data_IF_913136797486
#
_entry.id   IF_913136797486
#
_cell.length_a   1.000
_cell.length_b   1.000
_cell.length_c   1.000
_cell.angle_alpha   90.00
_cell.angle_beta   90.00
_cell.angle_gamma   90.00
#
_symmetry.space_group_name_H-M   'P 1'
#
loop_
_entity.id
_entity.type
_entity.pdbx_description
1 polymer ?
#
# COMPACT_ATOMS: atom_id res chain seq x y z
N UNK A 1 -3.74 10.80 -16.18
CA UNK A 1 -5.31 11.18 -15.26
C UNK A 1 -4.76 11.46 -13.89
N UNK A 2 -4.89 12.93 -13.50
CA UNK A 2 -3.96 13.30 -12.32
C UNK A 2 -5.65 13.33 -10.38
N UNK A 3 -5.46 13.46 -9.49
CA UNK A 3 -6.07 13.64 -8.52
C UNK A 3 -6.70 15.02 -8.46
N UNK A 4 -7.89 15.48 -8.92
CA UNK A 4 -8.58 16.56 -8.75
C UNK A 4 -9.41 16.73 -7.35
N UNK A 5 -9.75 17.87 -6.96
CA UNK A 5 -10.06 18.04 -5.99
C UNK A 5 -10.07 17.45 -4.65
N UNK A 6 -8.83 17.75 -4.17
CA UNK A 6 -8.65 17.63 -2.46
C UNK A 6 -9.00 18.12 -1.59
N UNK A 7 -9.91 18.39 -0.86
CA UNK A 7 -10.33 19.00 0.18
C UNK A 7 -9.42 20.05 0.76
N UNK A 8 -9.41 21.39 1.09
CA UNK A 8 -8.38 21.48 1.55
C UNK A 8 -7.86 21.48 3.03
N UNK A 9 -8.46 20.64 3.88
CA UNK A 9 -8.00 20.04 4.96
C UNK A 9 -7.39 18.71 5.32
N UNK A 10 -7.17 18.35 3.74
CA UNK A 10 -6.82 16.99 2.71
C UNK A 10 -5.24 17.58 2.20
N UNK A 11 -5.68 18.62 0.99
CA UNK A 11 -3.88 19.36 0.58
C UNK A 11 -2.90 20.04 1.29
N UNK A 12 -3.40 20.28 2.41
CA UNK A 12 -2.53 20.97 3.68
C UNK A 12 -1.92 20.22 4.48
N UNK A 13 -0.54 20.08 4.04
CA UNK A 13 0.27 19.29 5.44
C UNK A 13 -0.35 19.53 6.60
N UNK A 14 -0.25 18.24 7.62
CA UNK A 14 -0.27 18.87 9.08
C UNK A 14 1.32 18.70 9.22
N UNK A 15 1.67 20.20 10.20
CA UNK A 15 2.98 20.59 10.79
C UNK A 15 2.46 20.32 12.03
N UNK A 16 3.87 19.81 13.05
CA UNK A 16 3.51 19.67 14.68
C UNK A 16 5.30 20.23 14.63
N UNK A 17 4.91 21.55 15.00
CA UNK A 17 5.94 22.60 15.40
C UNK A 17 5.87 22.90 14.17
N UNK A 18 7.56 22.25 13.61
CA UNK A 18 8.25 22.95 12.27
C UNK A 18 8.41 21.83 11.07
N UNK A 19 8.06 20.82 11.97
CA UNK A 19 8.37 19.50 11.18
C UNK A 19 6.43 19.17 10.27
N UNK A 20 6.77 18.58 9.25
CA UNK A 20 5.63 18.04 8.39
C UNK A 20 5.42 16.40 9.24
N UNK A 21 4.43 16.53 9.77
CA UNK A 21 3.93 15.12 10.88
C UNK A 21 3.31 14.30 9.89
N UNK A 22 2.08 14.88 9.05
CA UNK A 22 1.50 14.02 8.11
C UNK A 22 1.13 14.51 6.85
N UNK A 23 0.75 14.46 5.72
CA UNK A 23 0.29 14.27 4.30
C UNK A 23 -0.22 13.30 3.57
N UNK A 24 -0.75 13.77 2.27
CA UNK A 24 -1.73 13.02 1.36
C UNK A 24 -0.94 12.20 0.77
N UNK A 25 -0.28 11.17 -0.25
CA UNK A 25 0.02 10.78 -1.20
C UNK A 25 -0.95 9.66 -1.60
N UNK A 26 -0.23 9.18 -2.75
CA UNK A 26 -0.93 8.08 -3.62
C UNK A 26 0.13 6.70 -3.28
N UNK A 27 -1.06 5.64 -2.66
CA UNK A 27 -0.11 4.15 -2.24
C UNK A 27 -0.58 3.42 -3.05
N UNK A 28 -0.26 2.23 -3.41
CA UNK A 28 -0.07 0.81 -3.41
C UNK A 28 0.26 -0.10 -2.74
N UNK A 29 -0.50 -0.99 -2.08
CA UNK A 29 0.48 -1.76 -1.37
C UNK A 29 -0.69 -3.15 -1.19
N UNK A 30 0.46 -4.09 -1.60
CA UNK A 30 0.07 -5.68 -2.17
C UNK A 30 0.48 -6.56 -1.19
N UNK A 31 -0.02 -7.36 -0.54
CA UNK A 31 0.40 -8.64 0.40
C UNK A 31 0.44 -10.10 -0.30
N UNK A 32 2.19 -10.20 -0.72
CA UNK A 32 2.21 -11.14 -1.42
C UNK A 32 2.36 -12.72 -1.16
N UNK A 33 2.34 -13.88 -1.98
CA UNK A 33 2.74 -15.11 -0.88
C UNK A 33 3.81 -15.26 -1.26
N UNK A 34 4.52 -14.84 -1.92
CA UNK A 34 6.02 -14.91 -2.29
C UNK A 34 7.04 -13.61 -1.75
N UNK A 35 7.74 -13.20 -2.23
CA UNK A 35 8.18 -13.18 -4.01
C UNK A 35 9.25 -14.93 -3.73
N UNK A 36 8.96 -15.25 -5.12
CA UNK A 36 10.01 -15.98 -5.80
C UNK A 36 11.51 -14.66 -6.28
N UNK A 37 12.51 -15.28 -6.43
CA UNK A 37 13.41 -14.48 -7.15
C UNK A 37 12.60 -13.72 -8.20
N UNK A 38 12.07 -14.58 -9.11
CA UNK A 38 11.10 -14.04 -10.59
C UNK A 38 10.04 -13.26 -9.93
N UNK A 39 9.36 -13.09 -9.25
CA UNK A 39 8.20 -11.91 -8.12
C UNK A 39 9.14 -11.11 -7.95
N UNK A 40 10.28 -10.95 -7.09
CA UNK A 40 10.71 -9.56 -6.91
C UNK A 40 11.48 -8.85 -8.30
N UNK A 41 12.48 -9.69 -9.14
CA UNK A 41 12.44 -8.94 -10.54
C UNK A 41 11.62 -8.30 -10.79
N UNK A 42 10.59 -8.42 -10.85
CA UNK A 42 9.54 -8.66 -11.57
C UNK A 42 8.86 -7.02 -11.37
N UNK A 43 8.82 -7.14 -9.59
CA UNK A 43 8.44 -5.77 -9.48
C UNK A 43 9.76 -4.71 -8.72
N UNK A 44 11.00 -5.16 -9.15
CA UNK A 44 11.99 -4.16 -9.36
C UNK A 44 11.55 -3.17 -10.94
N UNK A 45 11.76 -4.45 -11.79
CA UNK A 45 11.43 -4.04 -13.48
C UNK A 45 9.96 -2.94 -13.30
N UNK A 46 9.25 -3.39 -12.49
CA UNK A 46 8.08 -2.63 -12.65
C UNK A 46 7.89 -1.28 -11.92
N UNK A 47 8.82 -1.49 -11.20
CA UNK A 47 8.91 -0.07 -10.61
C UNK A 47 9.92 1.09 -11.09
N UNK A 48 11.08 0.21 -11.80
CA UNK A 48 11.60 1.33 -12.69
C UNK A 48 10.76 1.53 -13.97
N UNK A 49 10.39 1.08 -14.36
CA UNK A 49 9.49 1.59 -15.66
C UNK A 49 8.68 2.45 -15.10
N UNK A 50 8.43 2.89 -14.12
CA UNK A 50 6.61 3.51 -13.62
C UNK A 50 7.79 4.49 -12.57
N UNK A 51 8.86 4.82 -11.90
CA UNK A 51 9.24 5.80 -11.40
C UNK A 51 10.20 6.97 -12.72
N UNK A 52 9.98 7.81 -12.48
CA UNK A 52 10.50 9.02 -13.57
C UNK A 52 12.32 8.71 -13.45
N UNK A 53 13.12 8.40 -14.28
CA UNK A 53 14.64 7.68 -14.54
C UNK A 53 15.60 8.71 -13.21
N UNK A 54 15.15 10.31 -13.12
CA UNK A 54 15.73 10.96 -12.22
C UNK A 54 15.91 11.34 -10.56
N UNK A 55 14.28 10.18 -10.30
CA UNK A 55 14.05 10.01 -9.33
C UNK A 55 14.42 8.45 -8.29
N UNK A 56 14.68 7.96 -9.78
CA UNK A 56 15.52 6.28 -8.54
C UNK A 56 16.90 6.56 -8.17
N UNK A 57 17.09 7.22 -7.44
CA UNK A 57 18.53 7.46 -6.68
C UNK A 57 18.74 6.56 -5.38
N UNK A 58 18.55 6.13 -4.86
CA UNK A 58 18.60 5.48 -3.58
C UNK A 58 18.15 3.82 -3.85
N UNK A 59 19.08 2.95 -2.86
CA UNK A 59 18.37 1.38 -2.30
C UNK A 59 18.79 1.23 -1.12
N UNK A 60 17.80 0.52 -0.20
CA UNK A 60 18.52 -0.06 1.03
C UNK A 60 17.97 -1.79 0.79
N UNK A 61 18.72 -2.53 1.13
CA UNK A 61 18.81 -3.86 1.65
C UNK A 61 18.79 -3.70 3.29
N UNK A 62 19.06 -5.41 3.64
CA UNK A 62 19.04 -5.58 5.49
C UNK A 62 20.38 -5.40 5.54
N UNK A 63 21.16 -5.45 4.63
CA UNK A 63 22.90 -5.63 4.46
C UNK A 63 23.73 -4.42 5.17
N UNK A 64 23.03 -3.04 4.86
CA UNK A 64 23.28 -1.91 4.83
C UNK A 64 23.02 -1.13 5.83
N UNK A 65 23.18 -0.60 6.75
CA UNK A 65 23.03 0.38 7.66
C UNK A 65 22.33 1.60 7.31
N UNK A 66 22.59 2.02 6.23
CA UNK A 66 22.04 3.47 5.57
C UNK A 66 21.50 3.21 4.43
N UNK A 67 21.23 4.23 3.74
CA UNK A 67 20.72 4.16 2.33
C UNK A 67 22.44 4.25 1.68
N UNK A 68 22.08 4.04 0.28
CA UNK A 68 22.98 4.26 -0.71
C UNK A 68 22.60 4.22 -2.12
N UNK A 69 23.62 5.25 -2.73
CA UNK A 69 23.20 5.36 -3.85
C UNK A 69 23.43 4.55 -5.20
N UNK A 70 22.57 4.42 -5.74
CA UNK A 70 22.28 4.04 -7.38
C UNK A 70 23.32 3.97 -7.99
N UNK A 71 23.85 5.08 -8.19
CA UNK A 71 25.08 5.75 -9.05
C UNK A 71 26.86 5.25 -8.68
N UNK A 72 26.52 5.06 -7.31
CA UNK A 72 27.76 4.94 -6.75
C UNK A 72 27.42 3.48 -5.35
N UNK A 73 26.91 2.40 -6.09
CA UNK A 73 26.09 1.10 -5.05
C UNK A 73 27.34 0.82 -3.87
N UNK A 74 27.27 0.96 -2.93
CA UNK A 74 28.10 0.08 -1.32
C UNK A 74 27.68 -1.13 -1.70
N UNK A 75 28.07 -2.02 -2.07
CA UNK A 75 28.22 -3.32 -2.32
C UNK A 75 28.80 -4.43 -1.85
N UNK A 76 28.37 -5.35 -0.98
CA UNK A 76 28.36 -6.22 -0.44
C UNK A 76 29.68 -7.15 -0.90
N UNK A 77 29.82 -8.23 -0.61
CA UNK A 77 31.13 -9.44 -0.51
C UNK A 77 29.98 -9.54 -2.10
N UNK A 78 28.86 -10.17 -1.45
CA UNK A 78 27.94 -10.99 -2.72
C UNK A 78 27.83 -10.07 -3.88
N UNK A 79 27.50 -8.69 -3.49
CA UNK A 79 27.47 -7.34 -4.01
C UNK A 79 28.25 -7.36 -5.40
N UNK A 80 29.68 -7.38 -4.97
CA UNK A 80 30.90 -7.06 -5.53
C UNK A 80 31.10 -8.50 -6.57
N UNK A 81 30.38 -9.99 -6.27
CA UNK A 81 30.64 -10.57 -7.06
C UNK A 81 29.81 -10.89 -8.49
N UNK A 82 28.33 -10.38 -7.58
CA UNK A 82 27.41 -10.19 -8.99
C UNK A 82 28.05 -9.27 -10.09
N UNK A 83 28.33 -8.01 -9.34
CA UNK A 83 28.87 -7.21 -10.33
C UNK A 83 30.06 -7.27 -11.49
N UNK A 84 30.88 -8.04 -10.49
CA UNK A 84 32.32 -8.91 -11.45
C UNK A 84 31.74 -10.05 -12.63
N UNK A 85 30.47 -10.56 -12.15
CA UNK A 85 29.90 -11.26 -12.91
C UNK A 85 28.48 -10.37 -13.84
N UNK A 86 28.97 -9.51 -14.18
CA UNK A 86 27.92 -8.29 -15.21
C UNK A 86 26.59 -9.16 -14.88
N UNK A 87 25.81 -8.94 -13.67
CA UNK A 87 24.46 -9.37 -12.95
C UNK A 87 24.11 -7.96 -12.67
N UNK A 88 22.26 -7.74 -13.43
CA UNK A 88 21.85 -6.24 -13.04
C UNK A 88 21.41 -6.35 -11.65
N UNK A 89 21.49 -5.07 -11.34
CA UNK A 89 21.16 -4.80 -9.99
C UNK A 89 22.24 -5.30 -8.89
N UNK A 90 23.49 -5.65 -9.02
CA UNK A 90 24.52 -6.13 -8.32
C UNK A 90 24.05 -5.99 -6.79
N UNK A 91 23.83 -4.88 -6.56
CA UNK A 91 23.71 -4.63 -5.45
C UNK A 91 22.58 -5.14 -4.38
N UNK A 92 21.28 -6.02 -5.28
CA UNK A 92 20.19 -6.77 -4.81
C UNK A 92 20.66 -8.59 -4.52
N UNK A 93 21.67 -8.68 -4.66
CA UNK A 93 22.55 -9.70 -4.70
C UNK A 93 21.82 -10.48 -3.22
N UNK A 94 22.30 -9.75 -2.20
CA UNK A 94 22.07 -9.99 -0.92
C UNK A 94 20.62 -10.87 -0.69
N UNK A 95 19.56 -10.06 -1.23
CA UNK A 95 18.23 -10.13 -1.35
C UNK A 95 17.73 -11.35 -1.58
N UNK A 96 18.88 -11.41 -3.59
CA UNK A 96 18.19 -12.57 -3.91
C UNK A 96 18.74 -13.95 -2.84
N UNK A 97 20.06 -14.13 -2.71
CA UNK A 97 20.22 -15.19 -2.07
C UNK A 97 19.16 -15.25 -0.60
N UNK A 98 18.85 -14.15 -0.09
CA UNK A 98 17.75 -14.70 1.44
C UNK A 98 16.45 -15.52 0.72
N UNK A 99 15.82 -14.75 -0.85
CA UNK A 99 15.17 -15.11 -1.04
C UNK A 99 15.08 -16.77 -1.29
N UNK A 100 16.47 -17.38 -1.92
CA UNK A 100 16.84 -18.55 -2.33
C UNK A 100 16.53 -18.97 -1.06
N UNK A 101 17.35 -19.07 0.07
CA UNK A 101 17.34 -19.36 1.67
C UNK A 101 15.99 -19.55 1.85
N UNK A 102 14.70 -18.73 1.70
CA UNK A 102 13.31 -18.67 2.08
C UNK A 102 13.83 -17.47 3.53
N UNK A 103 14.85 -16.63 3.49
CA UNK A 103 14.98 -16.08 4.67
C UNK A 103 14.09 -14.55 4.63
N UNK A 104 13.77 -13.66 5.54
CA UNK A 104 13.61 -12.06 5.32
C UNK A 104 14.12 -11.72 5.40
N UNK A 105 13.79 -10.57 4.63
CA UNK A 105 14.88 -9.86 3.88
C UNK A 105 13.90 -8.08 3.49
N UNK A 106 14.85 -7.10 3.28
CA UNK A 106 14.32 -5.87 3.06
C UNK A 106 14.89 -5.66 1.57
N UNK A 107 14.27 -5.03 1.12
CA UNK A 107 14.30 -4.24 -0.68
C UNK A 107 14.07 -2.53 -0.81
N UNK A 108 14.54 -1.93 -0.81
CA UNK A 108 13.45 -0.45 -0.96
C UNK A 108 14.66 0.03 -1.96
N UNK A 109 13.83 0.74 -2.94
CA UNK A 109 14.34 2.08 -3.50
C UNK A 109 13.22 3.54 -3.35
N UNK A 110 14.47 4.42 -2.94
CA UNK A 110 13.55 5.77 -2.85
C UNK A 110 14.26 6.93 -3.35
N UNK A 111 14.11 8.20 -3.77
CA UNK A 111 14.05 9.47 -4.54
C UNK A 111 14.83 10.51 -3.26
N UNK A 112 14.82 9.75 -2.22
CA UNK A 112 15.96 10.71 -1.51
C UNK A 112 15.05 12.09 -0.78
N UNK A 113 14.14 12.06 -0.98
CA UNK A 113 12.90 12.96 -0.87
C UNK A 113 12.17 12.81 0.44
N UNK A 114 12.44 13.97 1.83
CA UNK A 114 11.78 13.62 2.97
C UNK A 114 10.16 13.70 2.55
N UNK A 115 9.52 13.90 3.70
CA UNK A 115 8.09 13.77 4.18
C UNK A 115 7.79 15.76 3.93
N UNK A 116 8.53 16.34 3.77
CA UNK A 116 8.50 18.18 3.92
C UNK A 116 8.34 18.53 2.30
N UNK A 117 8.95 17.39 1.82
CA UNK A 117 8.62 17.99 0.36
C UNK A 117 7.36 17.86 -0.63
N UNK A 118 6.87 19.27 -0.73
CA UNK A 118 5.57 19.21 -0.90
C UNK A 118 5.08 18.60 -2.24
N UNK A 119 5.60 18.46 -3.24
CA UNK A 119 5.11 17.10 -4.58
C UNK A 119 5.56 15.76 -3.54
N UNK A 120 5.99 15.34 -2.48
CA UNK A 120 5.98 14.49 -2.45
C UNK A 120 7.78 13.01 -3.16
N UNK A 121 7.19 12.21 -2.02
CA UNK A 121 8.53 11.15 -2.37
C UNK A 121 7.83 10.30 -3.59
N UNK A 122 8.73 9.13 -4.60
CA UNK A 122 8.63 7.85 -5.42
C UNK A 122 9.59 7.10 -4.24
N UNK A 123 8.79 5.90 -3.95
CA UNK A 123 9.40 5.10 -3.24
C UNK A 123 8.85 3.88 -3.60
N UNK A 124 9.79 2.40 -3.32
CA UNK A 124 9.30 1.00 -3.61
C UNK A 124 9.81 0.45 -2.16
N UNK A 125 9.13 -0.46 -1.39
CA UNK A 125 9.46 -1.14 0.01
C UNK A 125 8.48 -2.78 -0.94
N UNK A 126 9.75 -3.61 -1.03
CA UNK A 126 9.63 -5.14 -1.11
C UNK A 126 10.23 -5.52 0.39
N UNK A 127 9.72 -5.81 1.13
CA UNK A 127 9.58 -6.82 2.45
C UNK A 127 9.34 -8.16 2.36
N UNK A 128 10.44 -9.07 3.31
CA UNK A 128 9.70 -10.57 3.91
C UNK A 128 10.30 -10.54 5.27
N UNK A 129 9.00 -10.07 6.30
CA UNK A 129 9.61 -10.50 7.86
C UNK A 129 8.93 -11.49 8.22
N UNK A 130 9.85 -11.83 9.79
CA UNK A 130 9.28 -12.88 10.04
C UNK A 130 9.01 -12.37 11.42
N UNK A 131 7.70 -12.65 11.19
CA UNK A 131 6.79 -12.53 12.75
C UNK A 131 6.76 -14.05 13.87
N UNK A 132 7.04 -13.87 14.86
CA UNK A 132 7.59 -15.02 15.68
C UNK A 132 5.96 -15.48 16.08
N UNK A 133 6.18 -16.43 15.96
CA UNK A 133 5.15 -17.65 16.21
C UNK A 133 3.89 -17.96 15.07
N UNK A 134 3.89 -16.77 13.98
CA UNK A 134 3.35 -16.58 12.57
C UNK A 134 4.20 -17.07 11.58
N UNK A 135 5.37 -16.34 11.27
CA UNK A 135 5.83 -16.88 10.19
C UNK A 135 6.33 -15.86 9.56
N UNK A 136 6.64 -15.85 8.03
CA UNK A 136 7.04 -15.49 7.10
C UNK A 136 5.49 -14.80 6.10
N UNK A 137 5.81 -13.45 6.32
CA UNK A 137 5.01 -12.67 5.31
C UNK A 137 5.72 -11.22 4.42
N UNK A 138 5.16 -11.16 3.59
CA UNK A 138 5.75 -10.44 2.44
C UNK A 138 4.56 -9.29 2.19
N UNK A 139 5.19 -8.39 1.41
CA UNK A 139 4.47 -7.19 0.98
C UNK A 139 5.66 -6.45 -0.15
N UNK A 140 4.30 -6.16 -0.73
CA UNK A 140 5.16 -4.36 -1.70
C UNK A 140 4.49 -3.66 -2.04
N UNK A 141 5.05 -2.05 -1.38
CA UNK A 141 4.49 -0.77 -1.31
C UNK A 141 5.00 0.15 -2.43
N UNK A 142 4.15 0.69 -2.95
CA UNK A 142 5.00 1.47 -3.92
C UNK A 142 4.25 3.07 -3.32
N UNK A 143 4.97 4.15 -3.09
CA UNK A 143 4.67 5.35 -2.44
C UNK A 143 5.00 6.19 -4.10
N UNK A 144 3.96 7.25 -3.90
CA UNK A 144 3.76 8.41 -5.36
C UNK A 144 3.70 9.24 -4.78
N UNK A 145 4.12 10.92 -5.40
CA UNK A 145 3.29 11.78 -4.98
C UNK A 145 1.87 12.04 -5.21
N UNK A 146 1.23 12.73 -4.88
CA UNK A 146 -0.37 13.10 -4.93
C UNK A 146 -0.58 13.49 -6.68
N UNK A 147 0.41 14.48 -7.13
CA UNK A 147 -0.10 14.65 -8.67
C UNK A 147 0.85 13.87 -9.28
N UNK A 148 1.07 12.72 -9.21
CA UNK A 148 1.84 11.86 -10.34
C UNK A 148 0.75 11.65 -11.26
N UNK A 149 0.57 11.04 -11.87
CA UNK A 149 -0.63 9.90 -12.80
C UNK A 149 -1.19 9.12 -12.29
N UNK A 150 -2.67 8.58 -12.07
CA UNK A 150 -3.13 8.05 -11.65
C UNK A 150 -3.10 6.39 -12.48
N UNK A 151 -3.13 6.05 -13.67
CA UNK A 151 -2.99 5.61 -14.62
C UNK A 151 -1.39 4.62 -13.85
N UNK A 152 -0.89 5.29 -13.69
CA UNK A 152 0.35 4.51 -13.54
C UNK A 152 0.25 3.80 -12.25
N UNK A 153 -0.70 4.03 -11.33
CA UNK A 153 -1.47 3.29 -9.85
C UNK A 153 -2.14 2.09 -10.42
N UNK A 154 -3.27 2.28 -11.42
CA UNK A 154 -3.61 1.47 -12.00
C UNK A 154 -3.08 0.40 -12.67
N UNK A 155 -2.26 0.49 -13.90
CA UNK A 155 -1.52 -0.23 -14.79
C UNK A 155 -0.36 -1.07 -13.66
N UNK A 156 0.06 -0.10 -12.79
CA UNK A 156 1.09 -1.06 -11.34
C UNK A 156 0.07 -2.39 -10.69
N UNK A 157 -1.29 -2.00 -10.38
CA UNK A 157 -1.93 -2.76 -9.81
C UNK A 157 -2.42 -3.89 -10.85
N UNK A 158 -2.55 -4.03 -11.77
CA UNK A 158 -3.00 -4.51 -12.81
C UNK A 158 -2.23 -5.56 -13.24
N UNK A 159 -1.09 -4.97 -13.56
CA UNK A 159 0.38 -5.77 -13.74
C UNK A 159 1.07 -6.65 -12.67
N UNK A 160 1.10 -6.27 -11.29
CA UNK A 160 1.59 -7.35 -10.41
C UNK A 160 -0.03 -8.63 -9.96
N UNK A 161 -1.19 -7.67 -10.26
CA UNK A 161 -1.97 -8.84 -10.22
C UNK A 161 -2.26 -10.21 -11.22
N UNK A 162 -1.46 -9.67 -12.59
CA UNK A 162 -1.30 -10.30 -13.61
C UNK A 162 0.17 -11.06 -13.34
N UNK A 163 0.90 -11.04 -12.56
CA UNK A 163 2.61 -11.73 -12.71
C UNK A 163 2.75 -12.19 -11.48
N UNK A 164 1.89 -11.87 -10.09
CA UNK A 164 2.99 -11.87 -8.58
C UNK A 164 1.39 -12.73 -7.65
N UNK A 165 1.83 -13.67 -7.31
CA UNK A 165 0.83 -14.31 -6.35
C UNK A 165 1.02 -13.66 -5.09
N UNK A 166 -0.53 -13.07 -4.85
CA UNK A 166 -1.24 -12.06 -3.60
C UNK A 166 -2.13 -12.78 -3.49
N UNK A 167 -2.38 -12.31 -2.00
CA UNK A 167 -3.66 -12.75 -1.01
C UNK A 167 -4.63 -11.60 -0.72
N UNK A 168 -4.12 -10.01 -1.05
CA UNK A 168 -4.63 -9.20 -1.40
C UNK A 168 -3.76 -7.88 -1.32
N UNK A 169 -4.76 -6.58 -1.43
CA UNK A 169 -4.06 -5.29 -2.02
C UNK A 169 -4.90 -4.17 -1.80
N UNK A 170 -4.83 -2.58 -1.64
CA UNK A 170 -5.00 -1.90 -1.40
C UNK A 170 -4.38 -0.32 -2.40
N UNK A 171 -5.09 0.30 -3.13
CA UNK A 171 -4.17 1.38 -3.43
C UNK A 171 -5.26 2.68 -3.84
N UNK A 172 -4.65 4.11 -3.73
CA UNK A 172 -5.36 5.56 -3.73
C UNK A 172 -4.25 5.95 -2.82
N UNK A 173 -5.88 7.37 -2.05
CA UNK A 173 -5.19 7.99 -1.50
C UNK A 173 -4.80 7.26 0.18
N UNK A 174 -3.68 7.74 0.95
CA UNK A 174 -3.11 7.75 1.76
C UNK A 174 -2.63 8.32 2.78
N UNK A 175 -2.91 8.18 4.26
CA UNK A 175 -1.74 9.43 5.19
C UNK A 175 -0.41 8.65 4.80
N UNK A 176 0.24 9.42 4.90
CA UNK A 176 1.92 9.35 5.19
C UNK A 176 1.89 10.82 5.67
N UNK A 177 3.20 9.63 7.17
CA UNK A 177 3.52 10.29 8.06
C UNK A 177 4.97 10.02 7.98
N UNK A 178 5.56 11.00 9.44
CA UNK A 178 6.70 11.19 9.69
C UNK A 178 6.99 10.02 11.04
N UNK A 179 7.70 8.95 10.66
CA UNK A 179 7.65 8.07 11.61
C UNK A 179 8.22 8.42 13.08
N UNK A 180 9.12 10.02 13.10
CA UNK A 180 10.26 10.43 14.50
C UNK A 180 8.28 11.03 15.31
N UNK A 181 7.36 11.77 14.41
CA UNK A 181 6.04 12.10 14.61
C UNK A 181 5.51 11.18 15.07
N UNK A 182 4.99 9.74 14.94
CA UNK A 182 4.03 9.06 15.06
C UNK A 182 3.03 9.12 15.87
N UNK A 183 2.94 9.27 16.89
CA UNK A 183 2.09 9.69 17.71
C UNK A 183 0.76 10.60 17.46
N UNK A 184 1.71 11.54 17.44
CA UNK A 184 1.38 13.19 16.97
C UNK A 184 0.40 12.90 15.64
N UNK A 185 0.97 12.40 14.82
CA UNK A 185 0.53 12.03 13.22
C UNK A 185 -0.54 10.94 13.30
N UNK A 186 -0.92 10.20 14.37
CA UNK A 186 -2.20 8.72 14.20
C UNK A 186 -3.29 9.61 14.75
N UNK A 187 -2.85 10.73 15.99
CA UNK A 187 -4.00 11.24 16.60
C UNK A 187 -4.94 12.08 15.58
N UNK A 188 -3.99 12.81 14.58
CA UNK A 188 -4.85 13.59 13.51
C UNK A 188 -5.16 12.65 12.27
N UNK A 189 -4.87 11.55 12.41
CA UNK A 189 -5.49 10.31 11.01
C UNK A 189 -6.43 10.50 11.87
N UNK A 190 -6.18 10.32 13.16
CA UNK A 190 -7.91 9.45 14.11
C UNK A 190 -9.04 10.43 13.15
N UNK A 191 -8.72 12.02 13.56
CA UNK A 191 -9.59 12.67 13.48
C UNK A 191 -10.10 12.62 11.74
N UNK A 192 -9.19 13.10 10.87
CA UNK A 192 -9.27 13.29 9.44
C UNK A 192 -9.77 11.97 9.15
N UNK A 193 -9.60 10.82 9.31
CA UNK A 193 -9.89 9.27 8.75
C UNK A 193 -11.88 9.04 9.25
N UNK A 194 -12.42 10.06 10.32
CA UNK A 194 -13.58 9.97 10.80
C UNK A 194 -14.58 10.79 9.64
N UNK A 195 -13.83 11.47 8.88
CA UNK A 195 -14.35 12.37 8.19
C UNK A 195 -14.04 12.36 6.57
N UNK A 196 -12.82 11.41 5.91
CA UNK A 196 -12.52 11.06 4.78
C UNK A 196 -11.98 9.55 4.66
N UNK A 197 -13.33 9.12 4.76
CA UNK A 197 -13.43 7.33 4.77
C UNK A 197 -12.33 6.58 3.18
N UNK A 198 -12.27 7.58 2.30
CA UNK A 198 -11.75 7.25 1.23
C UNK A 198 -10.20 7.54 1.43
N UNK A 199 -9.76 7.91 2.15
CA UNK A 199 -8.07 7.98 2.65
C UNK A 199 -7.97 6.93 3.45
N UNK A 200 -6.80 5.87 3.33
CA UNK A 200 -6.33 4.57 3.87
C UNK A 200 -5.48 4.89 5.03
N UNK A 201 -5.37 4.41 5.80
CA UNK A 201 -4.34 4.23 7.47
C UNK A 201 -3.58 3.34 7.22
N UNK A 202 -2.93 3.64 6.91
CA UNK A 202 -1.49 2.58 6.47
C UNK A 202 -0.96 2.29 8.07
N UNK A 203 -0.58 1.10 8.00
CA UNK A 203 -0.23 0.84 9.48
C UNK A 203 0.58 -0.90 8.90
N UNK A 204 1.71 -1.28 8.76
CA UNK A 204 2.03 -2.51 8.29
C UNK A 204 2.22 -3.32 8.98
N UNK A 205 3.14 -2.68 10.33
CA UNK A 205 3.10 -4.07 11.51
C UNK A 205 1.70 -4.21 12.18
N UNK A 206 0.60 -3.79 12.32
CA UNK A 206 -0.37 -4.48 12.57
C UNK A 206 -1.33 -5.26 11.47
N UNK A 207 -1.19 -4.88 10.31
CA UNK A 207 -1.87 -5.38 8.86
C UNK A 207 -1.42 -6.63 8.65
N UNK A 208 0.31 -6.61 8.43
CA UNK A 208 1.12 -7.85 7.94
C UNK A 208 0.89 -9.33 8.28
N UNK A 209 0.24 -9.36 9.38
CA UNK A 209 0.19 -10.59 10.33
C UNK A 209 -1.28 -11.03 9.78
N UNK A 210 -2.21 -10.10 9.94
CA UNK A 210 -3.52 -10.75 9.43
C UNK A 210 -3.61 -10.60 7.88
N UNK A 211 -2.88 -10.99 7.11
CA UNK A 211 -3.06 -10.80 5.46
C UNK A 211 -3.63 -12.47 5.24
N UNK A 212 -3.16 -13.02 5.46
CA UNK A 212 -3.80 -14.47 5.56
C UNK A 212 -5.32 -14.62 5.71
N UNK A 213 -5.70 -14.04 6.92
CA UNK A 213 -7.23 -13.91 7.44
C UNK A 213 -8.42 -13.37 6.63
N UNK A 214 -7.57 -12.40 5.86
CA UNK A 214 -8.61 -11.53 5.11
C UNK A 214 -7.91 -10.05 4.82
N UNK A 215 -8.67 -9.08 4.26
CA UNK A 215 -8.54 -7.82 3.73
C UNK A 215 -9.00 -6.68 4.85
N UNK A 216 -8.03 -5.82 4.76
CA UNK A 216 -8.32 -4.14 5.66
C UNK A 216 -8.89 -3.87 5.31
N UNK A 217 -9.86 -4.17 4.39
CA UNK A 217 -11.15 -3.00 3.83
C UNK A 217 -10.92 -2.36 2.00
N UNK A 218 -11.72 -1.90 2.33
CA UNK A 218 -11.68 -1.10 0.62
C UNK A 218 -11.14 -0.32 0.55
N UNK A 219 -10.60 0.06 -0.50
CA UNK A 219 -9.62 1.37 -1.03
C UNK A 219 -10.19 2.02 -2.65
N UNK A 220 -9.95 2.74 -2.90
CA UNK A 220 -9.88 3.54 -4.48
C UNK A 220 -10.11 1.89 -5.63
N UNK A 221 -8.43 1.42 -5.11
CA UNK A 221 -7.92 0.12 -6.10
C UNK A 221 -8.00 -0.93 -4.61
N UNK A 222 -9.26 -2.17 -4.78
CA UNK A 222 -8.89 -3.29 -4.01
C UNK A 222 -8.51 -4.57 -4.70
N UNK A 223 -7.08 -5.04 -4.61
CA UNK A 223 -7.07 -6.31 -5.01
C UNK A 223 -7.39 -7.56 -4.44
N UNK A 224 -8.02 -8.40 -4.65
CA UNK A 224 -8.92 -9.77 -3.97
C UNK A 224 -7.79 -11.19 -4.45
N UNK A 225 -6.65 -11.53 -3.86
CA UNK A 225 -6.27 -12.67 -4.48
C UNK A 225 -7.20 -13.76 -4.62
N UNK A 226 -6.19 -14.73 -5.39
CA UNK A 226 -6.85 -15.55 -6.15
C UNK A 226 -7.66 -17.00 -5.11
N UNK A 227 -7.29 -16.84 -3.88
CA UNK A 227 -7.67 -17.65 -3.00
C UNK A 227 -9.01 -16.86 -2.28
N UNK A 228 -8.66 -16.03 -1.77
CA UNK A 228 -10.38 -15.37 -1.59
C UNK A 228 -11.06 -15.21 -2.30
N UNK A 229 -10.62 -14.64 -3.36
CA UNK A 229 -11.58 -14.57 -5.00
C UNK A 229 -12.46 -15.79 -5.09
N UNK A 230 -11.81 -17.02 -5.11
CA UNK A 230 -12.55 -18.18 -5.25
C UNK A 230 -13.31 -18.88 -4.53
N UNK A 231 -13.49 -17.80 -3.35
CA UNK A 231 -14.94 -18.60 -2.15
C UNK A 231 -16.55 -18.60 -3.18
N UNK A 232 -16.88 -18.88 -2.77
CA UNK A 232 -18.32 -19.54 -3.91
C UNK A 232 -19.08 -18.09 -3.54
N UNK A 233 -19.16 -17.62 -2.21
CA UNK A 233 -20.28 -16.37 -1.65
C UNK A 233 -18.83 -15.07 -2.55
N UNK A 234 -18.08 -15.09 -2.59
CA UNK A 234 -17.28 -13.75 -2.57
C UNK A 234 -17.31 -13.81 -4.73
N UNK A 235 -17.07 -15.28 -5.05
CA UNK A 235 -16.99 -15.22 -6.41
C UNK A 235 -18.36 -14.58 -7.03
N UNK A 236 -19.69 -15.06 -6.36
CA UNK A 236 -21.02 -14.64 -6.60
C UNK A 236 -20.93 -12.91 -6.12
N UNK A 237 -20.42 -12.75 -5.42
CA UNK A 237 -20.44 -11.07 -4.90
C UNK A 237 -19.96 -10.17 -6.06
N UNK A 238 -18.42 -10.91 -6.77
CA UNK A 238 -17.89 -10.36 -7.79
C UNK A 238 -18.22 -10.33 -8.80
N UNK A 239 -19.54 -11.40 -9.29
CA UNK A 239 -20.08 -11.07 -10.63
C UNK A 239 -21.00 -9.79 -10.78
N UNK A 240 -21.79 -9.55 -9.15
CA UNK A 240 -22.74 -8.94 -9.54
C UNK A 240 -22.30 -7.02 -9.49
N UNK A 241 -20.64 -7.21 -9.12
CA UNK A 241 -20.41 -5.55 -9.30
C UNK A 241 -20.07 -4.98 -10.81
N UNK A 242 -20.53 -5.72 -11.48
CA UNK A 242 -20.35 -5.53 -13.25
C UNK A 242 -21.44 -5.24 -13.43
N UNK A 243 -22.25 -4.83 -13.07
CA UNK A 243 -23.83 -4.38 -12.94
C UNK A 243 -23.80 -2.77 -12.06
N UNK A 244 -22.74 -2.13 -11.14
CA UNK A 244 -22.92 -1.64 -9.95
C UNK A 244 -22.24 -0.11 -11.21
N UNK A 245 -22.45 1.24 -11.01
CA UNK A 245 -21.89 2.03 -11.58
C UNK A 245 -20.85 2.74 -11.26
N UNK A 246 -19.72 2.75 -12.07
CA UNK A 246 -18.60 3.16 -11.33
C UNK A 246 -17.98 2.41 -11.37
N UNK A 247 -18.24 0.96 -10.57
CA UNK A 247 -17.25 -0.12 -10.08
C UNK A 247 -16.86 -0.70 -11.77
N UNK A 248 -15.21 -1.05 -11.75
CA UNK A 248 -14.48 -1.37 -12.43
C UNK A 248 -14.04 -2.99 -11.55
N UNK A 249 -14.29 -3.94 -12.87
CA UNK A 249 -13.93 -5.37 -11.92
C UNK A 249 -13.02 -5.90 -13.30
N UNK A 250 -11.61 -6.01 -13.22
CA UNK A 250 -10.60 -6.58 -13.87
C UNK A 250 -10.10 -8.06 -13.64
N UNK A 251 -10.70 -8.92 -13.59
CA UNK A 251 -9.94 -10.51 -13.59
C UNK A 251 -8.66 -10.12 -14.12
N UNK A 252 -7.66 -10.77 -13.83
CA UNK A 252 -6.37 -11.18 -13.68
C UNK A 252 -5.99 -12.73 -13.40
N UNK A 253 -4.32 -13.21 -13.67
CA UNK A 253 -4.06 -14.25 -13.39
C UNK A 253 -4.53 -14.78 -11.60
N UNK A 254 -3.76 -13.68 -11.05
CA UNK A 254 -3.23 -14.28 -9.60
C UNK A 254 -4.35 -13.25 -8.37
N UNK A 255 -5.24 -12.20 -8.95
CA UNK A 255 -6.10 -11.60 -8.33
C UNK A 255 -7.22 -10.75 -9.48
N UNK A 256 -8.74 -10.54 -8.61
CA UNK A 256 -9.43 -9.60 -9.35
C UNK A 256 -9.03 -7.89 -8.71
N UNK A 257 -8.67 -7.53 -9.33
CA UNK A 257 -8.81 -5.93 -9.31
C UNK A 257 -9.81 -5.27 -9.11
N UNK A 258 -10.75 -4.48 -8.50
CA UNK A 258 -11.50 -3.51 -8.07
C UNK A 258 -11.41 -2.20 -8.08
N UNK A 259 -12.05 -1.27 -8.83
CA UNK A 259 -11.78 -0.16 -9.13
C UNK A 259 -12.97 0.78 -8.87
N UNK A 260 -13.24 1.39 -7.25
CA UNK A 260 -14.29 2.14 -6.80
C UNK A 260 -14.01 3.88 -6.82
N UNK A 261 -14.74 3.87 -8.30
CA UNK A 261 -15.13 5.17 -9.32
C UNK A 261 -13.63 5.28 -10.05
N UNK A 262 -14.19 6.51 -11.13
CA UNK A 262 -13.28 6.64 -12.21
C UNK A 262 -12.14 7.52 -11.64
N UNK A 263 -11.85 8.09 -10.51
CA UNK A 263 -10.40 8.49 -9.63
C UNK A 263 -10.71 8.23 -8.25
N UNK A 264 -9.54 8.15 -7.53
CA UNK A 264 -9.72 8.21 -5.88
C UNK A 264 -10.77 9.26 -5.57
N UNK A 265 -11.63 9.01 -4.35
CA UNK A 265 -12.06 10.10 -3.68
C UNK A 265 -11.63 10.39 -2.84
N UNK A 266 -11.68 11.24 -1.53
CA UNK A 266 -11.72 11.33 0.03
C UNK A 266 -12.68 11.08 0.44
N UNK A 267 -14.54 10.67 0.25
CA UNK A 267 -15.16 10.25 0.85
C UNK A 267 -15.28 11.06 1.77
N UNK A 268 -15.50 12.46 1.41
CA UNK A 268 -15.83 13.90 2.70
C UNK A 268 -16.81 13.51 3.72
N UNK A 269 -17.65 12.94 4.46
CA UNK A 269 -18.84 12.81 5.21
C UNK A 269 -19.05 14.20 5.77
N UNK A 270 -18.37 15.36 5.30
CA UNK A 270 -18.89 16.50 5.91
C UNK A 270 -19.43 16.86 4.37
N UNK A 271 -19.27 16.94 3.40
CA UNK A 271 -19.80 17.15 2.20
C UNK A 271 -20.21 16.25 1.44
N UNK A 272 -21.48 15.00 2.05
CA UNK A 272 -21.92 13.88 1.27
C UNK A 272 -21.99 14.41 -0.43
N UNK A 273 -21.33 13.65 -1.07
CA UNK A 273 -21.51 13.58 -2.63
C UNK A 273 -21.79 12.02 -2.71
N UNK A 274 -22.26 11.47 -4.64
CA UNK A 274 -22.59 9.92 -4.76
C UNK A 274 -20.55 9.40 -4.74
N UNK A 275 -19.55 10.26 -4.32
CA UNK A 275 -18.37 9.32 -3.99
C UNK A 275 -18.14 8.13 -3.12
N UNK A 276 -18.70 8.04 -2.83
CA UNK A 276 -18.83 6.86 -1.62
C UNK A 276 -19.38 5.76 -2.12
N UNK A 277 -20.25 5.55 -2.88
CA UNK A 277 -21.37 4.94 -3.24
C UNK A 277 -20.50 3.77 -4.13
N UNK A 278 -19.61 4.06 -5.13
CA UNK A 278 -19.11 2.60 -5.14
C UNK A 278 -17.61 2.06 -4.47
N UNK A 279 -17.45 2.81 -3.32
CA UNK A 279 -16.71 2.35 -2.35
C UNK A 279 -17.55 1.20 -1.38
N UNK A 280 -19.34 2.14 -1.29
CA UNK A 280 -19.95 0.98 -0.52
C UNK A 280 -19.93 -0.12 -0.82
N UNK A 281 -20.70 -0.35 -2.17
CA UNK A 281 -20.57 -1.45 -3.49
C UNK A 281 -19.71 -2.26 -3.04
N UNK A 282 -18.40 -1.77 -3.34
CA UNK A 282 -17.43 -3.06 -3.25
C UNK A 282 -16.97 -3.54 -1.75
N UNK A 283 -17.50 -2.31 -0.86
CA UNK A 283 -17.31 -2.93 0.38
C UNK A 283 -18.62 -4.42 0.98
N UNK A 284 -19.42 -4.14 -0.06
CA UNK A 284 -20.71 -4.63 0.94
C UNK A 284 -20.08 -6.04 -0.34
N UNK A 285 -20.09 -6.05 -1.24
CA UNK A 285 -18.91 -7.53 -1.79
C UNK A 285 -18.34 -8.13 -1.19
N UNK A 286 -17.50 -7.42 -0.70
CA UNK A 286 -16.18 -7.97 0.03
C UNK A 286 -16.43 -8.38 1.87
N UNK A 287 -17.33 -7.59 2.53
CA UNK A 287 -17.37 -7.91 3.40
C UNK A 287 -17.11 -9.45 3.80
N UNK A 288 -17.74 -10.67 3.49
CA UNK A 288 -16.79 -11.33 4.46
C UNK A 288 -15.83 -11.90 4.24
N UNK A 289 -14.46 -10.88 3.71
CA UNK A 289 -13.11 -11.13 3.66
C UNK A 289 -12.88 -9.99 4.58
N UNK A 290 -13.52 -9.40 5.47
CA UNK A 290 -12.88 -8.01 5.87
C UNK A 290 -12.05 -8.75 7.62
N UNK A 291 -10.95 -8.51 7.98
CA UNK A 291 -10.79 -8.17 9.14
C UNK A 291 -11.32 -8.39 10.13
N UNK A 292 -12.06 -9.30 11.23
CA UNK A 292 -12.78 -9.37 12.32
C UNK A 292 -11.78 -9.04 13.99
N UNK A 293 -10.81 -8.88 13.18
CA UNK A 293 -9.65 -8.80 14.87
C UNK A 293 -8.21 -7.86 13.46
N UNK A 294 -8.04 -6.73 14.63
CA UNK A 294 -6.83 -6.02 14.14
C UNK A 294 -6.04 -5.05 15.41
N UNK A 295 -4.95 -4.76 15.73
CA UNK A 295 -4.11 -4.69 16.76
C UNK A 295 -4.19 -2.98 16.51
N UNK A 296 -4.45 -2.44 17.53
CA UNK A 296 -5.39 -0.96 17.54
C UNK A 296 -4.13 -0.39 16.81
N UNK A 297 -4.50 0.48 15.59
CA UNK A 297 -3.48 1.23 15.03
C UNK A 297 -2.95 2.33 16.36
N UNK A 298 -1.59 2.86 16.02
CA UNK A 298 -0.58 4.24 17.33
C UNK A 298 -1.66 4.90 17.25
N UNK A 299 -1.19 6.15 18.55
CA UNK A 299 -2.39 7.13 18.95
C UNK A 299 -3.04 6.93 19.90
N UNK A 300 -2.88 7.84 20.65
CA UNK A 300 -3.70 8.11 22.18
C UNK A 300 -4.95 7.64 21.42
N UNK A 301 -5.85 8.16 20.70
CA UNK A 301 -7.29 8.13 19.95
C UNK A 301 -7.46 6.94 19.26
N UNK A 302 -6.63 6.13 19.08
CA UNK A 302 -7.16 4.79 18.63
C UNK A 302 -7.15 3.98 19.79
N UNK A 303 -6.05 3.96 20.61
CA UNK A 303 -5.92 3.41 21.77
C UNK A 303 -7.22 3.46 22.83
N UNK A 304 -7.33 4.95 22.93
CA UNK A 304 -8.41 5.33 23.97
C UNK A 304 -10.05 4.65 23.50
N UNK A 305 -10.51 4.39 21.75
CA UNK A 305 -11.40 3.56 21.46
C UNK A 305 -11.52 2.52 21.16
N UNK A 306 -10.43 1.47 20.84
CA UNK A 306 -10.22 0.67 20.20
C UNK A 306 -10.97 0.36 18.72
N UNK A 307 -11.09 1.52 18.08
CA UNK A 307 -11.90 1.82 16.53
C UNK A 307 -11.06 1.16 15.79
N UNK A 308 -10.61 0.46 15.42
CA UNK A 308 -9.49 0.36 14.33
C UNK A 308 -10.36 -0.70 13.36
N UNK A 309 -11.09 -1.22 14.57
CA UNK A 309 -12.25 -2.64 13.46
C UNK A 309 -12.97 -1.60 12.98
N UNK A 310 -13.80 -0.59 13.11
CA UNK A 310 -14.58 0.91 13.32
C UNK A 310 -14.13 0.91 11.98
N UNK A 311 -13.14 1.77 11.76
CA UNK A 311 -12.22 2.06 10.71
C UNK A 311 -12.07 1.27 9.35
N UNK A 312 -11.92 -0.15 9.92
CA UNK A 312 -11.95 -1.06 9.15
C UNK A 312 -13.43 -1.47 8.14
N UNK A 313 -14.14 -1.55 9.16
CA UNK A 313 -15.60 -1.69 8.74
C UNK A 313 -16.61 -0.03 8.13
N UNK A 314 -15.79 0.80 8.21
CA UNK A 314 -16.45 1.73 7.65
C UNK A 314 -17.88 2.08 6.66
N UNK A 315 -17.53 1.25 5.94
CA UNK A 315 -18.32 1.62 4.74
C UNK A 315 -19.57 0.42 5.22
N UNK A 316 -19.46 -0.66 5.76
CA UNK A 316 -20.28 -1.68 5.68
C UNK A 316 -21.19 -1.64 7.29
N UNK A 317 -20.35 -0.89 8.25
CA UNK A 317 -20.98 0.11 9.50
C UNK A 317 -20.71 1.18 9.94
N UNK A 318 -21.23 2.25 9.40
CA UNK A 318 -20.72 3.06 9.83
C UNK A 318 -21.21 3.67 11.18
N UNK A 319 -21.65 2.87 12.28
CA UNK A 319 -21.80 3.33 13.44
C UNK A 319 -21.05 2.90 14.06
N UNK A 320 -19.96 1.94 13.96
CA UNK A 320 -19.59 1.68 14.46
C UNK A 320 -17.48 2.63 14.55
N UNK A 321 -17.81 3.58 13.33
CA UNK A 321 -16.89 4.43 13.28
C UNK A 321 -16.81 6.30 13.18
N UNK A 322 -18.55 6.40 13.12
CA UNK A 322 -18.82 7.56 12.88
C UNK A 322 -18.60 8.45 14.20
#
# INVERSE_FOLDING_TARGET
MQVHNLSAALARPLMVGEEVALKIMLDLTVYIEGPTERDFEYLLDLYERVCPPDRLREFKISELPLWSSIAQPMLTAHGRAAASAGIARPYFEPVRERIRQGRAFEAQYWDGLAIDVPRGSWSLNCQRLHLRDEGLFAFVRMLLPIDADLEILVDAALAIAENVPLHSGHGGLAFVYEPLLMEDAFDAIYNRARRFWGVDIEHMNGTLPLTKKGIKGVNWLTLVGREFASKPEIRASLATLSDVPAVTAAQRRHAVVLMAGQQPSACDRNRPDMSDVPYVAVANALAPLFLTEHSDFPGQRFFANSNTLGWIHRFIDPAGWR
#
